data_IF_212447967586
#
_entry.id   IF_212447967586
#
_cell.length_a   1.000
_cell.length_b   1.000
_cell.length_c   1.000
_cell.angle_alpha   90.00
_cell.angle_beta   90.00
_cell.angle_gamma   90.00
#
_symmetry.space_group_name_H-M   'P 1'
#
loop_
_entity.id
_entity.type
_entity.pdbx_description
1 polymer ?
#
# COMPACT_ATOMS: atom_id res chain seq x y z
N UNK A 1 1.39 -3.59 -18.60
CA UNK A 1 1.40 -4.14 -17.19
C UNK A 1 0.68 -5.39 -16.80
N UNK A 2 1.03 -6.12 -15.91
CA UNK A 2 0.42 -7.36 -15.26
C UNK A 2 -0.40 -6.97 -14.33
N UNK A 3 -2.05 -7.14 -14.56
CA UNK A 3 -3.41 -6.25 -14.03
C UNK A 3 -2.95 -7.26 -12.71
N UNK A 4 -3.58 -8.77 -13.20
CA UNK A 4 -3.83 -9.77 -12.22
C UNK A 4 -3.16 -10.25 -11.10
N UNK A 5 -1.59 -10.25 -10.83
CA UNK A 5 -0.55 -10.05 -9.91
C UNK A 5 -0.81 -9.30 -8.56
N UNK A 6 -1.43 -7.81 -9.63
CA UNK A 6 -1.17 -6.57 -8.71
C UNK A 6 -3.31 -6.55 -7.74
N UNK A 7 -3.83 -7.14 -8.57
CA UNK A 7 -5.01 -6.94 -7.75
C UNK A 7 -5.41 -7.65 -6.63
N UNK A 8 -4.62 -8.61 -6.17
CA UNK A 8 -4.37 -9.66 -4.90
C UNK A 8 -4.33 -8.75 -3.87
N UNK A 9 -4.11 -7.44 -4.05
CA UNK A 9 -4.31 -6.54 -2.64
C UNK A 9 -4.12 -5.44 -3.15
N UNK A 10 -4.62 -4.33 -2.09
CA UNK A 10 -5.74 -2.54 -2.84
C UNK A 10 -4.39 -1.86 -3.20
N UNK A 11 -3.40 -1.80 -2.52
CA UNK A 11 -2.13 -1.20 -2.85
C UNK A 11 -1.55 -1.25 -3.75
N UNK A 12 -1.73 -2.66 -4.45
CA UNK A 12 -1.61 -3.11 -6.31
C UNK A 12 -1.69 -2.29 -6.97
N UNK A 13 -3.32 -2.12 -7.02
CA UNK A 13 -3.66 -1.36 -7.45
C UNK A 13 -4.04 -0.24 -8.06
N UNK A 14 -3.99 0.84 -6.46
CA UNK A 14 -3.28 2.21 -6.68
C UNK A 14 -2.16 2.17 -6.79
N UNK A 15 -1.00 1.37 -6.73
CA UNK A 15 0.66 1.23 -7.56
C UNK A 15 0.49 1.81 -9.49
N UNK A 16 -0.17 0.09 -9.46
CA UNK A 16 -0.49 0.52 -11.15
C UNK A 16 -1.06 1.85 -11.52
N UNK A 17 -2.24 2.52 -10.91
CA UNK A 17 -3.13 3.57 -11.38
C UNK A 17 -1.69 4.90 -11.26
N UNK A 18 -1.20 4.55 -10.52
CA UNK A 18 -0.06 6.32 -10.25
C UNK A 18 1.10 5.85 -11.23
N UNK A 19 1.74 4.65 -11.40
CA UNK A 19 2.64 4.18 -12.33
C UNK A 19 1.62 4.87 -13.80
N UNK A 20 0.85 4.91 -14.07
CA UNK A 20 0.20 5.26 -15.63
C UNK A 20 0.33 6.11 -15.53
N UNK A 21 -0.24 6.89 -14.18
CA UNK A 21 -0.62 8.23 -14.29
C UNK A 21 0.45 9.36 -14.30
N UNK A 22 1.50 8.40 -13.78
CA UNK A 22 3.12 9.18 -13.78
C UNK A 22 3.54 9.00 -15.00
N UNK A 23 3.47 7.90 -15.85
CA UNK A 23 4.43 8.04 -16.86
C UNK A 23 3.53 8.90 -18.02
N UNK A 24 1.64 8.80 -18.28
CA UNK A 24 1.40 9.92 -19.10
C UNK A 24 1.60 11.30 -18.89
N UNK A 25 2.16 11.71 -17.09
CA UNK A 25 2.68 13.13 -17.18
C UNK A 25 3.88 13.44 -17.94
N UNK A 26 4.66 12.60 -18.21
CA UNK A 26 5.81 12.97 -18.65
C UNK A 26 6.19 12.92 -19.91
N UNK A 27 5.35 11.32 -20.80
CA UNK A 27 5.22 10.89 -22.05
C UNK A 27 3.79 10.58 -22.72
N UNK A 28 3.14 11.88 -23.00
CA UNK A 28 1.63 11.37 -23.30
C UNK A 28 1.59 10.61 -24.47
N UNK A 29 2.65 10.05 -25.33
CA UNK A 29 2.78 9.22 -26.41
C UNK A 29 2.84 7.66 -25.67
N UNK A 30 3.85 7.89 -24.91
CA UNK A 30 3.58 6.36 -24.25
C UNK A 30 2.36 5.86 -23.69
N UNK A 31 1.69 4.92 -24.10
CA UNK A 31 0.64 3.92 -24.16
C UNK A 31 0.93 2.98 -23.38
N UNK A 32 -0.35 2.92 -21.99
CA UNK A 32 -0.30 1.52 -21.63
C UNK A 32 -1.01 0.55 -21.26
N UNK A 33 -0.65 -0.14 -21.87
CA UNK A 33 -1.84 -1.57 -21.49
C UNK A 33 -1.81 -2.66 -20.29
N UNK A 34 -3.03 -2.68 -19.75
CA UNK A 34 -2.90 -3.79 -19.13
C UNK A 34 -3.86 -4.99 -19.15
N UNK A 35 -2.54 -6.14 -18.98
CA UNK A 35 -2.92 -7.66 -19.42
C UNK A 35 -3.70 -7.88 -18.10
N UNK A 36 -4.39 -8.74 -18.50
CA UNK A 36 -5.83 -9.42 -17.21
C UNK A 36 -6.00 -10.66 -17.96
N UNK A 37 -5.81 -11.74 -17.24
CA UNK A 37 -7.03 -12.75 -17.61
C UNK A 37 -8.11 -12.94 -17.50
N UNK A 38 -8.63 -13.40 -18.25
CA UNK A 38 -10.28 -13.50 -18.38
C UNK A 38 -11.24 -14.35 -17.51
N UNK A 39 -12.04 -13.74 -16.87
CA UNK A 39 -12.43 -14.40 -15.51
C UNK A 39 -12.63 -15.84 -15.75
N UNK A 40 -12.00 -16.88 -15.20
CA UNK A 40 -12.16 -18.06 -15.45
C UNK A 40 -13.46 -18.90 -14.76
N UNK A 41 -14.38 -18.93 -15.02
CA UNK A 41 -15.49 -19.53 -14.36
C UNK A 41 -16.17 -20.65 -13.45
N UNK A 42 -14.66 -21.74 -14.14
CA UNK A 42 -13.75 -23.05 -13.53
C UNK A 42 -13.32 -22.42 -12.18
N UNK A 43 -12.28 -21.36 -12.12
CA UNK A 43 -11.68 -20.77 -11.18
C UNK A 43 -12.29 -20.27 -10.21
N UNK A 44 -13.77 -19.71 -10.10
CA UNK A 44 -14.61 -18.90 -9.77
C UNK A 44 -15.70 -20.05 -9.10
N UNK A 45 -16.03 -21.25 -9.71
CA UNK A 45 -16.55 -22.60 -9.25
C UNK A 45 -16.31 -22.92 -8.44
N UNK A 46 -14.61 -23.51 -9.11
CA UNK A 46 -13.91 -24.29 -7.80
C UNK A 46 -13.92 -23.43 -6.28
N UNK A 47 -13.17 -21.83 -6.59
CA UNK A 47 -13.26 -20.77 -4.87
C UNK A 47 -14.31 -21.42 -4.51
N UNK A 48 -15.80 -21.30 -5.01
CA UNK A 48 -16.96 -21.25 -4.25
C UNK A 48 -17.04 -23.02 -4.05
N UNK A 49 -17.07 -23.70 -4.37
CA UNK A 49 -17.12 -25.31 -4.36
C UNK A 49 -15.92 -25.42 -2.78
N UNK A 50 -14.95 -24.87 -2.73
CA UNK A 50 -13.77 -25.28 -1.43
C UNK A 50 -14.26 -24.12 -0.53
N UNK A 51 -15.10 -23.01 -0.83
CA UNK A 51 -15.41 -22.01 0.12
C UNK A 51 -16.48 -23.08 0.88
N UNK A 52 -17.69 -23.07 0.05
CA UNK A 52 -18.92 -24.29 0.63
C UNK A 52 -18.77 -25.36 1.63
N UNK A 53 -17.55 -26.13 1.14
CA UNK A 53 -16.56 -27.33 1.72
C UNK A 53 -16.14 -26.75 3.49
N UNK A 54 -15.64 -25.51 2.97
CA UNK A 54 -14.69 -24.98 4.52
C UNK A 54 -16.01 -24.65 4.99
N UNK A 55 -17.16 -23.90 4.50
CA UNK A 55 -18.10 -23.09 5.58
C UNK A 55 -19.01 -24.68 6.04
N UNK A 56 -19.26 -26.00 5.27
CA UNK A 56 -19.85 -27.44 5.76
C UNK A 56 -18.71 -27.89 7.23
N UNK A 57 -18.07 -28.04 6.88
CA UNK A 57 -16.65 -28.10 8.04
C UNK A 57 -16.22 -27.27 9.54
N UNK A 58 -17.18 -26.09 9.43
CA UNK A 58 -16.90 -24.76 10.16
C UNK A 58 -15.52 -24.19 10.05
N UNK A 59 -15.08 -24.26 9.06
CA UNK A 59 -13.80 -23.11 9.03
C UNK A 59 -13.84 -22.34 8.09
N UNK A 60 -13.36 -21.14 8.65
CA UNK A 60 -13.76 -19.80 8.14
C UNK A 60 -12.97 -19.76 6.99
N UNK A 61 -14.24 -19.29 6.01
CA UNK A 61 -13.72 -19.11 4.56
C UNK A 61 -12.66 -18.20 3.97
N UNK A 62 -11.69 -18.17 3.60
CA UNK A 62 -10.55 -16.84 2.75
C UNK A 62 -11.72 -16.08 1.91
N UNK A 63 -12.12 -14.97 1.89
CA UNK A 63 -11.99 -14.01 0.88
C UNK A 63 -11.34 -14.11 -0.35
N UNK A 64 -11.69 -14.27 -1.40
CA UNK A 64 -11.46 -14.35 -2.69
C UNK A 64 -10.61 -13.34 -3.20
N UNK A 65 -8.98 -13.78 -2.60
CA UNK A 65 -8.09 -12.91 -3.67
C UNK A 65 -8.30 -12.48 -4.73
N UNK A 66 -8.30 -10.85 -4.21
CA UNK A 66 -8.36 -9.86 -5.48
C UNK A 66 -9.83 -9.52 -5.77
N UNK A 67 -9.38 -8.36 -6.55
CA UNK A 67 -10.93 -7.16 -7.24
C UNK A 67 -11.49 -8.65 -8.51
N UNK A 68 -12.92 -8.50 -8.32
CA UNK A 68 -13.28 -9.05 -9.62
C UNK A 68 -12.81 -8.00 -10.70
N UNK A 69 -12.59 -8.52 -12.32
CA UNK A 69 -12.00 -8.10 -13.13
C UNK A 69 -12.60 -6.78 -13.72
N UNK A 70 -13.54 -6.92 -13.51
CA UNK A 70 -14.48 -5.38 -13.45
C UNK A 70 -14.61 -4.62 -12.53
N UNK A 71 -13.95 -4.46 -11.38
CA UNK A 71 -14.01 -3.58 -10.18
C UNK A 71 -12.43 -3.33 -10.21
N UNK A 72 -11.66 -4.07 -10.49
CA UNK A 72 -9.84 -3.71 -11.40
C UNK A 72 -10.13 -2.76 -12.86
N UNK A 73 -10.90 -3.07 -13.83
CA UNK A 73 -10.80 -2.46 -14.83
C UNK A 73 -11.73 -1.15 -14.51
N UNK A 74 -12.72 -1.21 -13.50
CA UNK A 74 -13.23 0.16 -13.42
C UNK A 74 -12.09 1.01 -12.48
N UNK A 75 -11.66 0.65 -11.73
CA UNK A 75 -10.41 1.51 -10.57
C UNK A 75 -9.02 1.93 -11.20
N UNK A 76 -9.04 1.16 -12.61
CA UNK A 76 -7.65 1.96 -13.42
C UNK A 76 -8.72 2.68 -14.64
N UNK A 77 -9.68 2.77 -15.09
CA UNK A 77 -10.24 3.80 -16.24
C UNK A 77 -10.91 5.08 -15.06
N UNK A 78 -11.26 5.11 -13.86
CA UNK A 78 -11.67 5.73 -13.01
C UNK A 78 -10.57 7.47 -12.78
N UNK A 79 -9.48 6.34 -12.82
CA UNK A 79 -7.99 7.61 -12.69
C UNK A 79 -7.80 8.59 -13.47
N UNK A 80 -8.73 8.61 -14.39
CA UNK A 80 -8.58 9.47 -16.12
C UNK A 80 -7.03 8.97 -16.52
N UNK A 81 -6.62 7.86 -16.34
CA UNK A 81 -5.23 7.04 -17.02
C UNK A 81 -5.80 6.82 -18.58
N UNK A 82 -5.26 6.85 -19.26
CA UNK A 82 -5.26 5.92 -20.71
C UNK A 82 -4.64 5.05 -20.55
N UNK A 83 -5.21 4.09 -20.27
CA UNK A 83 -5.24 2.50 -20.83
C UNK A 83 -5.93 1.81 -21.74
N UNK A 84 -5.65 0.76 -22.42
CA UNK A 84 -5.95 -0.46 -22.73
C UNK A 84 -6.17 -1.62 -22.13
N UNK A 85 -7.08 -2.66 -22.31
CA UNK A 85 -7.29 -3.84 -21.57
C UNK A 85 -7.00 -4.85 -22.79
N UNK A 86 -6.10 -6.10 -21.92
CA UNK A 86 -5.91 -6.61 -23.30
C UNK A 86 -6.05 -8.25 -22.48
N UNK A 87 -6.57 -9.25 -22.54
CA UNK A 87 -6.87 -10.39 -22.29
C UNK A 87 -5.75 -11.24 -22.95
N UNK A 88 -5.37 -12.01 -21.76
CA UNK A 88 -4.20 -13.40 -21.94
C UNK A 88 -4.57 -14.17 -21.20
N UNK A 89 -3.99 -15.76 -21.46
CA UNK A 89 -4.26 -16.79 -20.87
C UNK A 89 -3.06 -17.50 -19.93
N UNK A 90 -3.35 -17.63 -18.77
CA UNK A 90 -2.14 -17.72 -17.64
C UNK A 90 -1.28 -18.83 -18.17
N UNK A 91 -0.35 -18.78 -19.56
CA UNK A 91 0.60 -19.21 -19.96
C UNK A 91 1.80 -18.29 -20.63
N UNK A 92 3.08 -18.58 -19.91
CA UNK A 92 4.08 -17.27 -20.66
C UNK A 92 3.96 -17.42 -22.49
N UNK A 93 3.57 -18.47 -22.53
CA UNK A 93 3.12 -17.92 -24.63
C UNK A 93 2.02 -17.40 -24.55
N UNK A 94 1.25 -17.63 -24.20
CA UNK A 94 -0.14 -16.18 -24.15
C UNK A 94 0.31 -15.37 -23.70
N UNK A 95 1.35 -15.15 -22.75
CA UNK A 95 1.41 -13.71 -22.39
C UNK A 95 2.41 -12.81 -23.43
N UNK A 96 3.38 -13.49 -24.18
CA UNK A 96 4.28 -13.32 -25.16
C UNK A 96 3.49 -12.60 -26.27
N UNK A 97 2.52 -13.48 -26.56
CA UNK A 97 1.63 -13.61 -27.63
C UNK A 97 0.64 -12.21 -27.25
N UNK A 98 0.32 -12.12 -26.81
CA UNK A 98 -1.07 -10.95 -25.91
C UNK A 98 0.32 -9.47 -26.19
N UNK A 99 1.19 -9.36 -25.61
CA UNK A 99 2.08 -8.79 -25.73
C UNK A 99 2.98 -8.25 -27.10
N UNK A 100 2.89 -9.20 -27.94
CA UNK A 100 2.98 -9.00 -29.48
C UNK A 100 1.98 -8.43 -30.27
N UNK A 101 0.65 -8.94 -29.75
CA UNK A 101 -0.19 -8.09 -30.31
C UNK A 101 -0.65 -6.51 -30.06
N UNK A 102 0.26 -6.43 -29.20
CA UNK A 102 -0.38 -4.85 -28.18
C UNK A 102 1.09 -3.97 -28.89
N UNK A 103 1.66 -4.88 -29.74
CA UNK A 103 3.31 -4.14 -29.65
C UNK A 103 3.98 -3.61 -28.71
N UNK A 104 4.08 -4.53 -27.24
CA UNK A 104 4.75 -3.58 -26.08
C UNK A 104 6.10 -3.68 -25.83
N UNK A 105 6.80 -3.19 -25.59
CA UNK A 105 7.76 -2.89 -25.67
C UNK A 105 8.44 -3.84 -24.80
N UNK A 106 8.19 -3.32 -23.01
CA UNK A 106 7.95 -4.09 -22.00
C UNK A 106 7.21 -4.05 -21.05
N UNK A 107 6.95 -5.54 -20.02
CA UNK A 107 6.46 -5.83 -18.99
C UNK A 107 6.62 -5.40 -17.77
N UNK A 108 5.91 -4.72 -17.11
CA UNK A 108 5.79 -4.32 -15.92
C UNK A 108 4.61 -4.23 -15.27
N UNK A 109 4.46 -3.94 -13.79
CA UNK A 109 5.38 -4.93 -12.76
C UNK A 109 5.31 -6.34 -13.15
N UNK A 110 6.40 -7.09 -12.77
CA UNK A 110 6.00 -8.42 -12.90
C UNK A 110 6.45 -8.94 -11.22
N UNK A 111 5.85 -9.74 -10.84
CA UNK A 111 5.86 -10.35 -8.92
C UNK A 111 6.11 -11.89 -9.41
N UNK A 112 6.38 -11.95 -10.25
CA UNK A 112 6.56 -13.28 -10.44
C UNK A 112 7.51 -13.86 -11.64
N UNK A 113 8.58 -14.80 -11.97
CA UNK A 113 9.54 -14.81 -12.70
C UNK A 113 9.02 -15.29 -13.74
N UNK A 114 9.59 -14.47 -14.78
CA UNK A 114 9.33 -15.09 -16.10
C UNK A 114 9.88 -15.93 -17.14
N UNK A 115 11.22 -16.13 -16.36
CA UNK A 115 12.18 -16.90 -16.91
C UNK A 115 13.30 -16.30 -18.22
N UNK A 116 14.71 -16.58 -17.80
CA UNK A 116 15.45 -16.26 -18.82
C UNK A 116 15.17 -16.26 -20.44
N UNK A 117 14.15 -17.84 -20.67
CA UNK A 117 13.84 -17.50 -22.17
C UNK A 117 12.52 -17.21 -22.37
N UNK A 118 11.85 -16.27 -21.90
CA UNK A 118 11.04 -15.30 -22.22
C UNK A 118 11.47 -14.38 -23.50
N UNK A 119 10.52 -14.62 -24.32
CA UNK A 119 10.96 -13.52 -25.50
C UNK A 119 10.81 -12.34 -25.50
N UNK A 120 10.48 -11.54 -24.54
CA UNK A 120 10.04 -10.11 -24.40
C UNK A 120 11.04 -9.59 -23.36
N UNK A 121 11.23 -8.41 -23.17
CA UNK A 121 11.75 -7.26 -22.38
C UNK A 121 10.48 -7.60 -21.13
N UNK A 122 11.31 -7.62 -19.63
CA UNK A 122 10.07 -7.35 -18.51
C UNK A 122 10.77 -7.39 -17.56
N UNK A 123 10.03 -6.58 -16.35
CA UNK A 123 11.11 -5.83 -15.33
C UNK A 123 10.49 -6.37 -13.93
N UNK A 124 11.27 -6.89 -13.18
CA UNK A 124 10.57 -7.42 -11.48
C UNK A 124 9.91 -6.29 -10.56
N UNK A 125 9.21 -6.78 -9.82
CA UNK A 125 9.15 -6.05 -8.98
C UNK A 125 8.76 -6.65 -7.76
N UNK A 126 9.48 -6.67 -6.85
CA UNK A 126 9.23 -6.77 -4.93
C UNK A 126 9.12 -5.83 -4.30
N UNK A 127 7.85 -6.38 -3.66
CA UNK A 127 7.02 -4.70 -2.67
C UNK A 127 7.74 -5.11 -1.04
N UNK A 128 8.02 -5.85 -0.86
CA UNK A 128 9.15 -5.57 0.87
C UNK A 128 9.58 -7.12 0.55
N UNK A 129 10.66 -7.64 1.54
CA UNK A 129 10.93 -8.36 2.48
C UNK A 129 10.71 -8.90 4.13
N UNK A 130 9.31 -8.82 4.15
CA UNK A 130 8.45 -8.80 5.72
C UNK A 130 9.01 -10.03 6.17
N UNK A 131 9.01 -11.40 5.40
CA UNK A 131 9.01 -12.37 6.07
C UNK A 131 10.97 -12.90 5.98
N UNK A 132 11.62 -11.85 6.02
CA UNK A 132 13.09 -12.09 6.01
C UNK A 132 13.53 -11.18 7.99
N UNK A 133 12.37 -9.51 7.24
CA UNK A 133 12.96 -8.91 8.52
C UNK A 133 12.39 -9.36 10.11
N UNK A 134 10.96 -9.76 9.88
CA UNK A 134 10.00 -10.61 10.51
C UNK A 134 9.55 -11.62 10.26
N UNK A 135 10.57 -13.28 10.81
CA UNK A 135 10.30 -14.37 9.69
C UNK A 135 9.03 -15.09 11.04
N UNK A 136 8.90 -14.69 12.35
CA UNK A 136 8.13 -15.16 13.12
C UNK A 136 6.69 -14.90 13.03
N UNK A 137 6.18 -14.05 11.77
CA UNK A 137 5.28 -13.89 11.16
C UNK A 137 4.95 -14.79 10.23
N UNK A 138 5.25 -15.48 9.68
CA UNK A 138 5.13 -16.76 9.03
C UNK A 138 5.74 -17.76 8.83
N UNK A 139 4.49 -18.80 8.49
CA UNK A 139 5.26 -20.33 8.64
C UNK A 139 6.68 -20.29 7.70
N UNK A 140 6.98 -21.41 8.40
CA UNK A 140 8.26 -21.83 7.49
C UNK A 140 7.80 -22.34 5.80
N UNK A 141 6.77 -22.84 5.79
CA UNK A 141 6.45 -22.79 4.10
C UNK A 141 6.39 -21.66 3.24
N UNK A 142 6.06 -20.50 3.83
CA UNK A 142 5.64 -19.27 3.34
C UNK A 142 6.92 -18.62 3.37
N UNK A 143 7.56 -18.56 4.23
CA UNK A 143 9.27 -18.46 3.96
C UNK A 143 9.56 -18.86 2.78
N UNK A 144 9.63 -19.98 2.55
CA UNK A 144 10.84 -20.96 1.64
C UNK A 144 9.91 -20.77 0.35
N UNK A 145 8.80 -20.80 0.08
CA UNK A 145 8.20 -19.83 -1.15
C UNK A 145 7.75 -18.44 -1.16
N UNK A 146 8.42 -17.57 -0.33
CA UNK A 146 8.89 -16.30 -0.98
C UNK A 146 10.06 -16.33 -1.19
N UNK A 147 10.85 -16.93 -0.19
CA UNK A 147 12.38 -16.92 -0.53
C UNK A 147 12.44 -17.73 -2.66
N UNK A 148 11.96 -18.57 -2.66
CA UNK A 148 12.04 -19.17 -4.33
C UNK A 148 11.78 -18.27 -5.02
N UNK A 149 10.09 -17.49 -4.75
CA UNK A 149 9.95 -16.38 -5.54
C UNK A 149 10.70 -15.57 -6.18
N UNK A 150 11.41 -14.93 -4.90
CA UNK A 150 12.17 -13.51 -4.93
C UNK A 150 13.57 -14.10 -5.40
N UNK A 151 14.25 -15.04 -4.85
CA UNK A 151 15.23 -15.66 -5.68
C UNK A 151 15.22 -15.38 -7.30
N UNK A 152 14.29 -16.56 -7.42
CA UNK A 152 13.98 -16.94 -9.08
C UNK A 152 13.74 -15.10 -9.41
N UNK A 153 13.05 -14.12 -9.58
CA UNK A 153 12.99 -13.25 -9.65
C UNK A 153 14.57 -12.21 -10.13
N UNK A 154 15.17 -12.09 -8.60
CA UNK A 154 16.50 -11.45 -8.93
C UNK A 154 17.29 -12.39 -9.48
N UNK A 155 17.37 -13.23 -9.71
CA UNK A 155 18.53 -14.08 -11.30
C UNK A 155 18.17 -14.25 -12.49
N UNK A 156 16.77 -14.06 -12.63
CA UNK A 156 16.05 -13.90 -13.83
C UNK A 156 15.57 -12.64 -14.59
N UNK A 157 14.77 -11.78 -13.61
CA UNK A 157 15.28 -10.18 -14.15
C UNK A 157 16.40 -9.52 -14.38
N UNK A 158 16.43 -8.96 -15.84
CA UNK A 158 17.82 -7.84 -15.85
C UNK A 158 17.27 -6.89 -14.95
N UNK A 159 16.44 -6.48 -14.58
CA UNK A 159 16.19 -4.74 -14.11
C UNK A 159 14.56 -6.00 -12.38
N UNK A 160 15.05 -5.12 -11.55
CA UNK A 160 14.18 -5.56 -10.45
C UNK A 160 13.79 -4.27 -9.62
N UNK A 161 12.15 -3.69 -10.09
CA UNK A 161 12.22 -2.33 -9.23
C UNK A 161 11.58 -2.82 -7.79
N UNK A 162 12.38 -1.61 -6.86
CA UNK A 162 11.48 -1.87 -5.35
C UNK A 162 10.58 -0.84 -5.13
N UNK A 163 9.81 -0.27 -4.01
CA UNK A 163 9.80 0.83 -3.29
C UNK A 163 10.32 1.55 -2.34
N UNK A 164 11.36 1.51 -2.12
CA UNK A 164 12.33 2.26 -1.22
C UNK A 164 13.54 1.54 -1.43
N UNK A 165 14.96 2.61 -1.07
CA UNK A 165 15.98 2.48 -1.03
C UNK A 165 16.62 1.25 0.41
N UNK A 166 15.86 1.51 1.09
CA UNK A 166 15.85 0.60 2.28
C UNK A 166 15.38 -1.52 2.05
N UNK A 167 14.75 -1.24 1.17
CA UNK A 167 14.40 -2.21 0.47
C UNK A 167 15.63 -3.04 -0.93
N UNK A 168 15.76 -2.00 -1.22
CA UNK A 168 17.31 -2.53 -2.11
C UNK A 168 18.37 -2.89 -0.71
N UNK A 169 18.66 -2.47 -0.09
CA UNK A 169 19.29 -3.05 1.15
C UNK A 169 19.43 -4.00 1.91
N UNK A 170 17.61 -4.44 2.03
CA UNK A 170 17.11 -5.59 2.55
C UNK A 170 17.76 -7.08 1.53
N UNK A 171 17.58 -6.36 -0.16
CA UNK A 171 18.02 -7.53 -1.14
C UNK A 171 19.49 -7.54 -1.18
N UNK A 172 20.44 -6.63 -1.25
CA UNK A 172 21.61 -6.75 -0.56
C UNK A 172 22.36 -7.60 0.40
N UNK A 173 21.83 -7.42 1.51
CA UNK A 173 22.12 -8.13 2.98
C UNK A 173 21.64 -9.53 2.45
N UNK A 174 19.73 -9.96 2.04
CA UNK A 174 19.43 -11.37 1.95
C UNK A 174 19.45 -11.96 0.60
N UNK A 175 19.82 -11.56 -0.25
CA UNK A 175 19.91 -11.89 -1.72
C UNK A 175 21.48 -11.52 -2.10
N UNK A 176 22.72 -11.45 -1.74
CA UNK A 176 24.17 -10.68 -2.05
C UNK A 176 24.72 -11.33 -3.28
N UNK A 177 24.26 -12.59 -3.68
CA UNK A 177 24.68 -12.82 -4.94
C UNK A 177 23.58 -12.76 -6.32
N UNK A 178 22.73 -11.79 -6.42
CA UNK A 178 21.45 -11.35 -7.12
C UNK A 178 22.32 -10.59 -8.35
N UNK A 179 21.55 -11.00 -9.25
CA UNK A 179 22.18 -10.73 -11.03
C UNK A 179 21.08 -9.53 -11.40
N UNK A 180 20.10 -9.50 -10.65
CA UNK A 180 19.70 -8.03 -11.27
C UNK A 180 20.16 -7.07 -10.54
N UNK A 181 19.58 -5.84 -11.61
CA UNK A 181 19.93 -3.98 -11.28
C UNK A 181 18.62 -3.80 -10.64
N UNK A 182 19.31 -3.37 -9.49
CA UNK A 182 17.88 -2.88 -8.55
C UNK A 182 17.62 -1.30 -8.94
N UNK A 183 16.61 -0.63 -8.75
CA UNK A 183 16.02 -0.02 -8.60
C UNK A 183 14.75 0.46 -7.49
N UNK A 184 15.64 1.52 -6.36
CA UNK A 184 14.43 1.59 -5.56
C UNK A 184 13.02 2.80 -6.15
N UNK A 185 12.27 3.23 -6.38
CA UNK A 185 11.19 4.19 -7.10
C UNK A 185 11.32 5.14 -5.70
N UNK A 186 11.57 6.16 -6.20
CA UNK A 186 11.09 7.84 -5.31
C UNK A 186 10.22 7.50 -4.70
N UNK A 187 10.02 8.02 -2.93
CA UNK A 187 8.82 8.45 -2.44
C UNK A 187 7.80 9.30 -3.14
N UNK A 188 6.41 8.91 -3.63
CA UNK A 188 5.90 9.98 -4.33
C UNK A 188 4.39 9.84 -4.12
N UNK A 189 3.82 10.64 -3.05
CA UNK A 189 2.23 10.40 -2.95
C UNK A 189 1.29 10.95 -3.72
N UNK A 190 0.53 10.17 -4.35
CA UNK A 190 -0.56 11.18 -5.35
C UNK A 190 -0.73 12.32 -5.62
N UNK A 191 -0.89 13.36 -6.89
CA UNK A 191 -1.00 14.56 -6.75
C UNK A 191 -2.88 14.59 -6.84
N UNK A 192 -3.19 14.62 -5.75
CA UNK A 192 -4.73 15.05 -6.04
C UNK A 192 -4.97 16.00 -5.03
N UNK A 193 -5.57 17.45 -5.97
CA UNK A 193 -6.41 18.53 -5.08
C UNK A 193 -7.92 17.51 -4.93
N UNK A 194 -8.38 16.61 -3.95
CA UNK A 194 -9.44 16.60 -3.02
C UNK A 194 -10.29 18.02 -2.95
N UNK A 195 -11.51 18.49 -3.60
CA UNK A 195 -11.88 19.47 -3.01
C UNK A 195 -12.91 18.46 -1.71
N UNK A 196 -12.68 18.81 -0.55
CA UNK A 196 -13.36 18.14 0.66
C UNK A 196 -14.48 19.57 0.71
N UNK A 197 -16.11 18.71 0.62
CA UNK A 197 -16.90 20.23 0.61
C UNK A 197 -17.39 19.52 1.84
N UNK A 198 -17.26 20.94 2.34
CA UNK A 198 -17.80 20.88 4.15
C UNK A 198 -19.22 20.32 4.74
N UNK A 199 -20.02 20.59 3.65
CA UNK A 199 -21.60 19.66 3.61
C UNK A 199 -21.21 18.52 3.83
N UNK A 200 -20.47 17.76 3.24
CA UNK A 200 -19.88 16.43 3.05
C UNK A 200 -19.09 16.02 3.84
N UNK A 201 -18.62 16.93 4.76
CA UNK A 201 -17.69 16.45 6.14
C UNK A 201 -18.62 16.71 7.26
N UNK A 202 -19.81 17.12 7.31
CA UNK A 202 -21.05 17.55 8.21
C UNK A 202 -21.85 15.81 8.08
N UNK A 203 -21.83 15.56 7.12
CA UNK A 203 -22.84 14.26 6.63
C UNK A 203 -21.74 12.91 7.60
N UNK A 204 -21.06 12.86 6.81
CA UNK A 204 -19.64 11.70 7.12
C UNK A 204 -19.50 11.96 8.53
N UNK A 205 -19.24 13.25 9.27
CA UNK A 205 -19.24 13.00 10.78
C UNK A 205 -20.26 13.02 11.42
N UNK A 206 -21.29 13.01 11.07
CA UNK A 206 -23.00 12.62 11.50
C UNK A 206 -22.75 10.81 11.55
N UNK A 207 -22.81 10.79 10.04
CA UNK A 207 -22.57 9.08 9.87
C UNK A 207 -22.35 8.13 10.58
N UNK A 208 -20.59 8.80 10.91
CA UNK A 208 -20.03 8.00 12.23
C UNK A 208 -19.88 8.65 13.22
N UNK A 209 -20.23 9.10 14.08
CA UNK A 209 -20.83 9.95 14.98
C UNK A 209 -18.76 9.94 15.46
N UNK A 210 -18.68 10.63 14.71
CA UNK A 210 -17.34 11.18 14.72
C UNK A 210 -17.27 11.93 16.14
N UNK A 211 -16.28 11.95 17.19
CA UNK A 211 -15.69 12.66 17.91
C UNK A 211 -15.23 14.17 17.49
N UNK A 212 -15.69 15.36 18.44
CA UNK A 212 -14.89 16.46 18.13
C UNK A 212 -13.18 16.35 17.72
N UNK A 213 -12.26 16.07 18.44
CA UNK A 213 -11.07 15.99 18.30
C UNK A 213 -10.40 14.11 18.17
N UNK A 214 -9.63 14.20 17.07
CA UNK A 214 -9.14 12.66 17.18
C UNK A 214 -8.05 12.89 16.57
N UNK A 215 -7.30 11.79 16.67
CA UNK A 215 -6.05 10.87 15.72
C UNK A 215 -6.57 10.27 14.77
N UNK A 216 -5.99 9.79 13.34
CA UNK A 216 -7.08 8.36 12.87
C UNK A 216 -5.40 7.38 12.63
N UNK A 217 -5.74 6.58 13.01
CA UNK A 217 -4.95 5.12 12.12
C UNK A 217 -5.76 4.86 11.06
N UNK A 218 -5.54 4.67 9.73
CA UNK A 218 -5.81 4.08 8.83
C UNK A 218 -5.48 3.00 7.99
N UNK A 219 -4.99 1.68 8.60
CA UNK A 219 -4.76 0.21 8.38
C UNK A 219 -5.60 -0.82 8.59
N UNK A 220 -5.48 -1.54 7.79
CA UNK A 220 -6.06 -3.27 8.06
C UNK A 220 -5.43 -3.32 9.66
N UNK A 221 -5.96 -4.45 10.47
CA UNK A 221 -5.57 -4.65 11.86
C UNK A 221 -4.45 -5.84 11.67
N UNK A 222 -3.94 -6.02 11.19
CA UNK A 222 -2.72 -6.81 10.79
C UNK A 222 -1.79 -6.56 12.07
N UNK A 223 -1.36 -7.50 12.90
CA UNK A 223 -0.48 -7.60 13.77
C UNK A 223 0.94 -6.32 13.87
N UNK A 224 1.47 -6.55 12.80
CA UNK A 224 2.63 -5.86 12.59
C UNK A 224 2.31 -4.20 12.22
N UNK A 225 1.31 -3.65 11.81
CA UNK A 225 0.48 -2.38 12.09
C UNK A 225 0.35 -1.94 13.26
N UNK A 226 0.83 -2.89 14.65
CA UNK A 226 0.89 -2.08 15.90
C UNK A 226 -0.15 -1.32 16.61
N UNK A 227 -1.61 -1.67 16.05
CA UNK A 227 -2.55 -0.87 17.15
C UNK A 227 -2.79 -0.41 18.21
N UNK A 228 -2.11 -1.40 19.04
CA UNK A 228 -1.74 -1.76 20.53
C UNK A 228 -0.85 -0.04 20.35
N UNK A 229 -0.09 0.00 20.39
CA UNK A 229 1.11 0.89 20.63
C UNK A 229 -0.02 2.16 20.11
N UNK A 230 -0.97 2.35 19.26
CA UNK A 230 -1.41 3.88 19.25
C UNK A 230 -2.94 3.49 20.54
N UNK A 231 -3.13 2.81 21.01
CA UNK A 231 -4.09 2.74 22.07
C UNK A 231 -3.76 2.95 22.81
N UNK A 232 -2.46 2.31 23.60
CA UNK A 232 -1.73 2.68 24.99
C UNK A 232 -1.27 3.94 24.97
N UNK A 233 -0.72 4.87 23.63
CA UNK A 233 -0.54 5.94 23.59
C UNK A 233 -1.34 7.10 23.86
N UNK A 234 -2.94 6.84 23.53
CA UNK A 234 -4.07 7.70 23.12
C UNK A 234 -4.32 7.59 24.68
N UNK A 235 -4.05 5.92 25.89
CA UNK A 235 -4.60 6.18 27.07
C UNK A 235 -3.24 7.23 27.91
N UNK A 236 -2.04 7.32 27.55
CA UNK A 236 -1.01 8.34 28.35
C UNK A 236 -1.24 9.53 27.81
N UNK A 237 -2.14 9.90 26.93
CA UNK A 237 -2.19 11.05 26.02
C UNK A 237 -3.79 11.73 27.03
N UNK A 238 -4.84 11.09 27.40
CA UNK A 238 -5.73 11.11 28.37
C UNK A 238 -5.76 10.84 29.23
N UNK A 239 -4.48 10.49 30.10
CA UNK A 239 -4.16 10.42 31.89
C UNK A 239 -3.33 11.71 31.47
N UNK A 240 -2.68 12.59 30.79
CA UNK A 240 -2.14 13.32 31.04
C UNK A 240 -3.13 14.69 31.32
N UNK A 241 -4.29 15.05 30.84
CA UNK A 241 -5.31 15.42 30.88
C UNK A 241 -5.64 15.74 29.41
N UNK A 242 -5.67 15.56 28.34
CA UNK A 242 -5.83 16.11 27.47
C UNK A 242 -7.07 15.23 26.80
N UNK A 243 -8.60 15.60 26.14
CA UNK A 243 -9.18 15.69 25.63
C UNK A 243 -9.57 14.99 24.31
N UNK A 244 -9.14 13.66 24.06
CA UNK A 244 -8.90 13.41 22.51
C UNK A 244 -9.19 11.80 22.41
N UNK A 245 -9.65 11.38 21.02
CA UNK A 245 -9.98 10.64 20.50
C UNK A 245 -9.33 9.58 19.49
N UNK A 246 -9.30 8.43 19.64
CA UNK A 246 -8.71 7.72 18.25
C UNK A 246 -9.95 7.35 17.15
N UNK A 247 -9.52 7.47 15.86
CA UNK A 247 -10.36 7.16 14.61
C UNK A 247 -10.13 5.66 14.34
N UNK A 248 -10.18 4.62 13.88
CA UNK A 248 -9.00 3.71 13.44
C UNK A 248 -10.32 3.25 12.29
N UNK A 249 -9.56 2.65 10.97
CA UNK A 249 -10.35 2.33 9.78
C UNK A 249 -9.55 1.45 9.59
N UNK A 250 -10.31 0.50 8.66
CA UNK A 250 -9.36 -0.66 7.49
C UNK A 250 -10.29 -2.56 8.52
N UNK A 251 -9.53 -3.33 7.46
CA UNK A 251 -10.27 -4.97 7.79
C UNK A 251 -10.07 -5.16 9.12
N UNK A 252 -10.72 -5.86 10.06
CA UNK A 252 -10.10 -6.10 11.13
C UNK A 252 -9.72 -7.54 11.16
N UNK A 253 -9.89 -8.24 10.04
CA UNK A 253 -9.41 -9.38 9.85
C UNK A 253 -7.70 -9.69 9.59
N UNK A 254 -6.84 -10.09 10.50
CA UNK A 254 -5.49 -10.64 10.06
C UNK A 254 -5.61 -12.20 9.85
N UNK A 255 -5.68 -12.81 8.51
CA UNK A 255 -5.60 -14.60 7.90
C UNK A 255 -4.71 -15.04 9.20
N UNK A 256 -3.53 -14.42 9.48
CA UNK A 256 -2.48 -14.69 9.89
C UNK A 256 -2.49 -15.26 11.22
N UNK A 257 -3.17 -14.23 11.90
CA UNK A 257 -3.51 -14.07 13.47
C UNK A 257 -5.06 -13.65 13.54
N UNK A 258 -6.05 -15.02 13.43
CA UNK A 258 -7.49 -14.80 13.62
C UNK A 258 -7.60 -14.34 14.90
N UNK A 259 -7.47 -14.07 15.63
CA UNK A 259 -7.47 -13.66 17.16
C UNK A 259 -7.00 -12.63 17.54
N UNK A 260 -6.33 -11.97 17.38
CA UNK A 260 -5.12 -10.92 16.83
C UNK A 260 -6.54 -9.33 16.94
N UNK A 261 -7.48 -9.02 16.69
CA UNK A 261 -8.15 -8.09 16.63
C UNK A 261 -9.35 -8.17 17.86
N UNK A 262 -9.47 -9.83 18.76
CA UNK A 262 -10.43 -9.64 19.49
C UNK A 262 -8.98 -9.41 20.94
N UNK A 263 -8.20 -9.71 20.78
CA UNK A 263 -7.16 -9.44 21.82
C UNK A 263 -7.06 -7.80 21.44
N UNK A 264 -6.58 -7.08 20.74
CA UNK A 264 -6.77 -5.39 20.71
C UNK A 264 -8.07 -5.09 21.33
N UNK A 265 -9.61 -5.77 21.09
CA UNK A 265 -10.67 -5.36 21.88
C UNK A 265 -10.29 -5.56 23.01
N UNK A 266 -9.67 -6.48 23.74
CA UNK A 266 -9.86 -7.20 25.63
C UNK A 266 -8.83 -5.92 25.72
N UNK A 267 -7.45 -5.71 24.93
CA UNK A 267 -6.84 -4.26 25.49
C UNK A 267 -7.41 -2.86 25.82
N UNK A 268 -8.33 -2.44 24.71
CA UNK A 268 -9.42 -1.52 25.08
C UNK A 268 -9.87 -2.00 26.35
N UNK A 269 -11.06 -2.88 26.74
CA UNK A 269 -11.89 -2.75 27.28
C UNK A 269 -10.84 -2.66 28.61
N UNK A 270 -9.51 -3.40 29.04
CA UNK A 270 -8.81 -3.65 30.22
C UNK A 270 -8.38 -2.23 30.33
N UNK A 271 -8.19 -0.93 29.59
CA UNK A 271 -7.57 0.25 29.61
C UNK A 271 -8.57 0.97 29.74
N UNK A 272 -9.94 1.08 30.05
CA UNK A 272 -11.15 1.95 29.96
C UNK A 272 -11.45 2.39 28.58
N UNK A 273 -11.05 2.13 27.32
CA UNK A 273 -11.07 3.22 26.18
C UNK A 273 -12.18 3.00 25.53
N UNK A 274 -12.98 2.22 25.56
CA UNK A 274 -14.33 1.98 25.35
C UNK A 274 -15.32 3.72 24.26
N UNK A 275 -14.98 4.04 24.91
CA UNK A 275 -15.55 5.19 24.45
C UNK A 275 -14.33 6.06 23.99
N UNK A 276 -13.24 6.20 24.16
CA UNK A 276 -12.44 6.38 23.30
C UNK A 276 -12.01 6.08 21.71
N UNK A 277 -12.18 5.04 21.78
CA UNK A 277 -11.55 4.35 20.29
C UNK A 277 -12.81 3.93 19.46
N UNK A 278 -12.79 4.64 18.53
CA UNK A 278 -13.59 4.56 17.41
C UNK A 278 -13.25 3.43 16.26
N UNK A 279 -13.99 2.08 16.01
CA UNK A 279 -13.27 1.58 14.80
C UNK A 279 -14.40 1.67 14.01
N UNK A 280 -14.61 1.99 13.17
CA UNK A 280 -14.83 2.38 11.76
C UNK A 280 -15.17 0.97 10.68
N UNK A 281 -14.17 0.00 11.13
CA UNK A 281 -14.00 -1.10 9.73
C UNK A 281 -13.52 -0.29 9.00
N UNK A 282 -14.11 -1.39 7.59
CA UNK A 282 -13.53 -1.18 6.46
C UNK A 282 -14.49 0.03 5.70
N UNK A 283 -14.58 0.90 5.53
CA UNK A 283 -15.11 2.36 4.75
C UNK A 283 -15.23 2.63 3.56
N UNK A 284 -16.36 3.37 2.74
CA UNK A 284 -15.49 3.62 1.41
C UNK A 284 -14.44 4.89 1.78
N UNK A 285 -13.84 4.75 0.48
CA UNK A 285 -12.65 5.38 0.35
C UNK A 285 -12.96 6.93 0.41
N UNK A 286 -14.03 7.97 -0.24
CA UNK A 286 -13.89 8.84 -0.16
C UNK A 286 -14.50 9.12 1.18
N UNK A 287 -15.05 8.84 1.94
CA UNK A 287 -15.35 8.82 3.62
C UNK A 287 -14.11 8.44 4.52
N UNK A 288 -13.22 7.50 4.40
CA UNK A 288 -12.06 7.72 4.53
C UNK A 288 -11.06 8.79 4.27
N UNK A 289 -10.80 9.36 3.56
CA UNK A 289 -10.10 10.86 3.26
C UNK A 289 -10.39 11.77 3.91
N UNK A 290 -12.13 12.05 3.93
CA UNK A 290 -12.58 12.77 4.42
C UNK A 290 -12.56 12.77 6.56
N UNK A 291 -12.79 11.58 6.84
CA UNK A 291 -12.33 11.76 7.89
C UNK A 291 -10.66 11.92 8.26
N UNK A 292 -9.96 11.44 7.62
CA UNK A 292 -8.62 11.70 7.95
C UNK A 292 -8.48 13.15 7.80
N UNK A 293 -8.70 14.24 6.45
CA UNK A 293 -8.35 15.24 6.05
C UNK A 293 -9.18 16.12 7.63
N UNK A 294 -10.05 15.53 8.13
CA UNK A 294 -10.51 16.73 9.62
C UNK A 294 -9.71 15.82 10.65
N UNK A 295 -9.08 14.65 10.68
CA UNK A 295 -8.33 14.31 11.96
C UNK A 295 -6.94 15.16 12.58
N UNK A 296 -6.55 15.46 13.88
CA UNK A 296 -5.49 16.12 13.82
C UNK A 296 -3.93 15.69 13.01
N UNK A 297 -4.01 14.52 13.07
CA UNK A 297 -2.61 13.61 12.33
C UNK A 297 -3.53 12.39 11.76
N UNK A 298 -2.35 11.87 10.88
CA UNK A 298 -2.83 10.39 10.94
C UNK A 298 -1.35 9.56 11.82
N UNK A 299 -1.86 8.71 12.26
CA UNK A 299 -0.88 8.32 13.60
C UNK A 299 -0.58 6.76 12.45
N UNK A 300 1.07 6.64 12.07
CA UNK A 300 1.70 5.32 11.28
C UNK A 300 2.07 4.36 12.68
N UNK A 301 1.47 3.67 13.52
CA UNK A 301 2.27 2.85 14.36
C UNK A 301 3.22 1.58 13.53
N UNK A 302 2.87 1.55 12.77
CA UNK A 302 3.73 0.05 12.22
C UNK A 302 5.57 -0.19 12.83
N UNK A 303 5.57 -1.31 12.87
CA UNK A 303 6.44 -1.85 12.79
C UNK A 303 7.32 -2.64 11.69
N UNK A 304 6.89 -2.43 10.86
CA UNK A 304 7.43 -3.12 9.16
C UNK A 304 6.25 -2.69 8.31
N UNK A 305 7.04 -1.45 6.79
CA UNK A 305 6.98 -1.18 5.98
C UNK A 305 7.69 -1.58 4.79
N UNK A 306 6.68 -1.95 3.62
CA UNK A 306 7.65 -2.30 2.39
C UNK A 306 7.52 -1.09 1.22
N UNK A 307 7.20 -0.25 1.93
CA UNK A 307 7.37 1.19 1.56
C UNK A 307 6.89 2.68 2.67
N UNK A 308 7.88 3.89 2.14
CA UNK A 308 7.48 4.61 3.09
C UNK A 308 5.73 5.46 3.57
N UNK A 309 6.00 4.89 5.12
CA UNK A 309 4.85 5.30 5.77
C UNK A 309 3.61 4.50 5.21
N UNK A 310 3.75 3.64 3.94
CA UNK A 310 2.63 2.83 3.79
C UNK A 310 0.91 3.89 2.77
N UNK A 311 0.27 3.16 2.89
CA UNK A 311 -0.55 3.38 1.80
C UNK A 311 -1.61 5.04 2.91
N UNK A 312 -1.38 4.53 4.12
CA UNK A 312 -2.42 6.09 4.80
C UNK A 312 -1.01 7.20 4.81
N UNK A 313 -0.43 7.11 5.01
CA UNK A 313 0.74 8.07 5.00
C UNK A 313 0.76 9.22 3.51
N UNK A 314 0.51 8.04 2.15
CA UNK A 314 0.31 8.63 0.96
C UNK A 314 -0.55 9.34 1.33
N UNK A 315 -2.24 8.45 1.94
CA UNK A 315 -3.23 9.79 1.73
C UNK A 315 -3.17 10.90 2.05
N UNK A 316 -2.58 11.05 3.73
CA UNK A 316 -2.95 12.03 4.39
C UNK A 316 -1.77 13.36 3.59
N UNK A 317 -0.45 12.84 3.15
CA UNK A 317 0.08 13.91 2.17
C UNK A 317 -0.51 14.17 0.87
N UNK A 318 -1.25 13.83 0.28
CA UNK A 318 -1.77 14.07 -0.88
C UNK A 318 -3.36 15.02 -0.03
N UNK A 319 -3.73 14.87 0.59
CA UNK A 319 -4.94 15.89 1.35
C UNK A 319 -4.47 16.75 2.31
N UNK A 320 -2.84 16.64 2.28
CA UNK A 320 -2.34 18.08 3.06
C UNK A 320 -3.05 17.64 4.88
N UNK A 321 -2.65 16.64 5.07
CA UNK A 321 -2.96 16.25 6.61
C UNK A 321 -1.61 15.89 7.20
N UNK A 322 -1.16 16.31 8.75
CA UNK A 322 0.12 15.75 9.10
C UNK A 322 -0.02 14.36 9.46
N UNK A 323 1.16 13.53 9.76
CA UNK A 323 1.41 12.49 10.28
C UNK A 323 2.32 12.07 11.20
N UNK A 324 2.23 11.39 12.13
CA UNK A 324 2.89 10.84 13.08
C UNK A 324 3.31 9.22 12.97
N UNK A 325 4.55 9.31 12.46
CA UNK A 325 5.18 8.00 11.79
C UNK A 325 6.01 7.41 12.64
N UNK A 326 6.04 5.25 12.86
CA UNK A 326 7.32 5.26 13.20
C UNK A 326 8.31 5.49 12.22
N UNK A 327 9.55 5.28 13.52
CA UNK A 327 10.92 5.76 12.97
C UNK A 327 11.26 4.29 12.60
N UNK A 328 11.50 3.74 11.03
CA UNK A 328 11.59 2.70 10.40
C UNK A 328 12.51 3.37 9.37
N UNK A 329 13.87 2.49 9.08
CA UNK A 329 14.39 3.12 8.00
C UNK A 329 13.85 3.22 7.12
N UNK A 330 12.75 2.53 6.45
CA UNK A 330 12.34 2.74 5.16
C UNK A 330 11.26 3.85 5.18
N UNK A 331 10.88 4.44 6.42
CA UNK A 331 10.17 5.76 6.71
C UNK A 331 11.08 6.72 6.50
N UNK A 332 12.15 6.92 6.83
CA UNK A 332 12.81 7.76 7.03
C UNK A 332 13.17 8.47 5.12
N UNK A 333 12.99 8.08 4.79
CA UNK A 333 12.72 8.07 2.90
C UNK A 333 11.76 8.96 2.73
N UNK A 334 11.15 9.88 3.53
CA UNK A 334 9.74 10.31 3.47
C UNK A 334 10.32 11.76 3.36
N UNK A 335 10.52 12.43 2.38
CA UNK A 335 10.94 13.64 2.30
C UNK A 335 10.25 14.93 1.78
N UNK A 336 8.56 14.71 1.88
CA UNK A 336 7.71 15.65 1.56
C UNK A 336 6.35 15.65 2.61
N UNK A 337 5.55 16.63 2.86
CA UNK A 337 4.75 16.35 3.57
C UNK A 337 5.31 17.15 5.21
N UNK A 338 4.16 16.99 6.51
CA UNK A 338 4.39 17.45 7.46
C UNK A 338 4.40 15.86 8.65
N UNK A 339 5.33 15.43 8.96
CA UNK A 339 5.89 14.55 9.25
C UNK A 339 6.65 14.83 10.56
N UNK A 340 6.25 13.91 11.75
CA UNK A 340 7.17 13.61 12.87
C UNK A 340 7.12 12.01 13.27
N UNK A 341 8.39 12.02 13.50
CA UNK A 341 8.88 10.80 13.45
C UNK A 341 8.40 10.02 15.32
N UNK A 342 8.39 9.05 15.47
CA UNK A 342 8.82 8.44 16.86
C UNK A 342 9.38 6.93 16.96
N UNK A 343 9.96 6.59 17.94
CA UNK A 343 10.47 5.19 17.96
C UNK A 343 9.94 4.19 17.82
N UNK A 344 9.53 3.63 16.93
CA UNK A 344 9.00 1.66 16.66
C UNK A 344 8.61 1.47 17.64
N UNK A 345 7.36 1.29 18.06
CA UNK A 345 7.06 0.58 19.28
C UNK A 345 6.69 0.97 20.80
N UNK A 346 7.43 2.59 20.39
CA UNK A 346 8.02 3.09 21.72
C UNK A 346 6.10 3.93 22.30
N UNK A 347 5.71 3.41 22.95
CA UNK A 347 4.20 4.15 23.67
C UNK A 347 4.22 5.22 24.32
N UNK A 348 4.98 5.76 24.83
CA UNK A 348 5.93 6.95 25.24
C UNK A 348 6.34 8.13 24.48
N UNK A 349 6.87 7.87 23.65
CA UNK A 349 7.70 8.59 22.17
C UNK A 349 5.90 9.07 21.58
N UNK A 350 5.46 7.79 21.43
CA UNK A 350 4.19 8.04 20.71
C UNK A 350 3.19 9.07 21.26
N UNK A 351 2.95 8.97 22.21
CA UNK A 351 2.18 9.51 23.49
C UNK A 351 2.64 11.37 23.33
N UNK A 352 3.94 11.27 23.36
CA UNK A 352 4.77 12.60 23.91
C UNK A 352 4.69 13.63 21.78
N UNK A 353 4.53 13.01 21.06
CA UNK A 353 4.36 13.13 19.79
C UNK A 353 2.74 13.76 19.68
N UNK A 354 2.03 12.90 20.28
CA UNK A 354 0.44 13.25 20.15
C UNK A 354 0.50 14.65 20.44
N UNK A 355 1.02 14.55 22.36
CA UNK A 355 0.68 15.50 23.08
C UNK A 355 1.59 17.34 22.30
N UNK A 356 2.47 16.70 21.51
CA UNK A 356 3.37 17.82 21.04
C UNK A 356 2.34 18.71 19.83
N UNK A 357 1.58 17.99 19.12
CA UNK A 357 0.13 18.09 18.19
C UNK A 357 -0.55 18.12 18.50
N UNK A 358 -1.01 18.48 19.79
CA UNK A 358 -1.90 19.29 20.28
C UNK A 358 -1.61 20.02 21.05
N UNK A 359 -0.40 20.70 21.67
CA UNK A 359 -0.31 21.90 22.20
C UNK A 359 0.59 22.50 21.32
N UNK A 360 1.09 22.29 19.97
CA UNK A 360 2.31 23.01 18.99
C UNK A 360 1.56 22.27 17.95
N UNK A 361 0.68 22.67 17.23
CA UNK A 361 0.35 22.28 15.99
C UNK A 361 1.51 22.50 15.19
N UNK A 362 1.74 21.57 14.42
CA UNK A 362 2.64 22.08 12.78
C UNK A 362 1.62 22.80 12.17
N UNK A 363 2.88 24.04 11.09
CA UNK A 363 2.56 25.17 10.28
C UNK A 363 2.04 24.03 8.85
N UNK A 364 0.96 23.94 8.33
CA UNK A 364 0.91 23.61 7.13
C UNK A 364 0.62 24.13 6.05
N UNK A 365 1.64 23.73 5.26
CA UNK A 365 1.76 24.45 3.63
C UNK A 365 0.01 24.74 2.98
N UNK A 366 0.61 25.47 2.29
CA UNK A 366 -0.65 25.74 1.39
C UNK A 366 -1.21 24.83 0.49
N UNK A 367 -2.61 24.44 0.26
CA UNK A 367 -3.01 23.55 -0.33
C UNK A 367 -2.30 23.16 -1.68
N UNK A 368 -2.31 24.73 -2.53
CA UNK A 368 -1.88 24.67 -3.63
C UNK A 368 -0.26 24.68 -3.92
N UNK A 369 0.71 25.01 -2.83
CA UNK A 369 1.92 24.47 -2.39
C UNK A 369 1.93 23.01 -2.52
N UNK A 370 1.28 22.49 -1.72
CA UNK A 370 1.52 20.76 -1.57
C UNK A 370 1.19 20.27 -3.15
N UNK A 371 0.07 21.00 -3.70
CA UNK A 371 0.00 19.97 -5.21
C UNK A 371 0.74 20.40 -5.78
N UNK A 372 1.36 21.34 -6.08
CA UNK A 372 2.55 21.80 -6.80
C UNK A 372 3.72 20.91 -6.48
N UNK A 373 4.12 20.89 -5.61
CA UNK A 373 5.30 19.71 -4.84
C UNK A 373 4.80 18.51 -5.21
N UNK A 374 3.63 17.68 -5.16
CA UNK A 374 3.11 16.51 -5.39
C UNK A 374 3.09 16.22 -7.04
N UNK A 375 3.16 17.76 -7.64
CA UNK A 375 3.08 17.75 -9.10
C UNK A 375 4.00 17.10 -9.86
N UNK A 376 5.32 17.88 -9.53
CA UNK A 376 6.77 17.90 -9.55
C UNK A 376 7.46 16.48 -9.21
N UNK A 377 7.37 15.84 -8.10
CA UNK A 377 7.47 14.72 -7.40
C UNK A 377 6.97 13.40 -8.61
N UNK A 378 5.75 13.79 -8.77
CA UNK A 378 4.87 12.43 -10.22
C UNK A 378 5.46 12.70 -11.13
N UNK A 379 6.05 14.25 -11.32
CA UNK A 379 7.06 14.34 -12.62
C UNK A 379 7.87 13.16 -12.74
N UNK A 380 9.32 13.55 -11.71
CA UNK A 380 10.07 13.01 -11.21
C UNK A 380 10.39 11.64 -11.11
N UNK A 381 8.39 10.86 -10.32
CA UNK A 381 8.75 9.48 -10.85
C UNK A 381 8.39 8.63 -12.25
N UNK A 382 7.77 10.08 -12.51
CA UNK A 382 7.57 9.20 -14.19
C UNK A 382 8.80 9.09 -14.86
N UNK A 383 9.39 10.03 -15.07
CA UNK A 383 10.72 10.10 -15.64
C UNK A 383 11.52 8.59 -15.26
N UNK A 384 11.75 8.99 -13.79
CA UNK A 384 12.66 7.54 -13.86
C UNK A 384 12.52 6.27 -13.12
N UNK A 385 11.19 6.14 -13.72
CA UNK A 385 10.21 4.80 -14.37
C UNK A 385 10.24 4.24 -15.97
N UNK A 386 10.20 5.54 -16.62
CA UNK A 386 10.08 5.56 -17.90
C UNK A 386 11.38 5.41 -18.59
N UNK A 387 12.62 5.88 -17.11
CA UNK A 387 13.96 5.74 -18.02
C UNK A 387 14.72 4.20 -17.73
N UNK A 388 13.82 3.75 -16.64
CA UNK A 388 13.98 2.17 -16.27
C UNK A 388 13.46 1.15 -17.45
N UNK A 389 12.36 1.90 -18.06
CA UNK A 389 11.43 0.55 -18.84
C UNK A 389 12.28 0.88 -20.20
N UNK A 390 12.89 2.18 -20.38
CA UNK A 390 13.24 2.37 -21.89
C UNK A 390 14.81 1.43 -22.10
N UNK A 391 15.36 1.51 -21.02
CA UNK A 391 16.25 0.82 -20.85
C UNK A 391 16.67 -0.59 -20.86
N UNK A 392 15.40 -1.46 -20.15
CA UNK A 392 15.11 -2.90 -20.66
C UNK A 392 14.97 -2.89 -21.60
N UNK A 393 13.78 -1.94 -22.42
CA UNK A 393 13.27 -2.57 -23.51
C UNK A 393 14.48 -2.46 -24.79
N UNK A 394 15.64 -1.50 -24.49
CA UNK A 394 16.43 -1.72 -25.66
C UNK A 394 17.57 -2.58 -25.10
N UNK A 395 17.65 -3.32 -23.73
CA UNK A 395 18.47 -3.99 -23.21
C UNK A 395 19.79 -3.39 -23.22
N UNK A 396 19.47 -2.18 -22.55
CA UNK A 396 21.18 -1.47 -22.68
C UNK A 396 21.08 -1.52 -20.72
N UNK A 397 22.40 -2.52 -20.94
CA UNK A 397 22.51 -3.37 -19.09
C UNK A 397 23.65 -2.78 -19.28
N UNK A 398 24.69 -2.08 -19.76
CA UNK A 398 26.03 -1.65 -19.75
C UNK A 398 26.00 -1.38 -18.22
#
# INVERSE_FOLDING_TARGET
MLGDTMASWTGGIDFLRFCVIALNSVSPETSCRILIQPESIRKSLIALAKNGVKTLLGRRTMPLAGLPRNELIYALKSSGARIDVIDYQDTASDLADAMRRCNADVLFPCRISLGNSFPLPWVGYIPDLQHKRMPHWFSEAERRKRDDMFSKILDEAPAVVVNAAAVVQDIEEFYPNHKARLFALPFCPPAHLKKFSESYGLEVRAAYHLPARYFMVSNQFWIHKSHETAFMALRRVRDSGHDVHLVCTGKTLDYRWPEHFNDLKGIIEKNNLQEYIHILGLIPKRDQLTIMHESLAVIQPTLFEGGPGGGSVYDAISINTPSIVSDLPVNREIDIGVVRFFAAGSVDDLAAKMVDMLVTPPEMPSKEETYARLTLRQQEFGKFLLGILSMVAKGEFA
#
